data_IF_005959682132
#
_entry.id   IF_005959682132
#
_cell.length_a   1.000
_cell.length_b   1.000
_cell.length_c   1.000
_cell.angle_alpha   90.00
_cell.angle_beta   90.00
_cell.angle_gamma   90.00
#
_symmetry.space_group_name_H-M   'P 1'
#
loop_
_entity.id
_entity.type
_entity.pdbx_description
1 polymer ?
#
# COMPACT_ATOMS: atom_id res chain seq x y z
N UNK A 1 -4.04 -33.53 7.38
CA UNK A 1 -2.68 -32.62 8.52
C UNK A 1 -1.71 -32.91 7.32
N UNK A 2 -1.12 -31.47 7.27
CA UNK A 2 0.09 -31.46 6.15
C UNK A 2 1.20 -31.63 7.08
N UNK A 3 1.31 -33.24 6.69
CA UNK A 3 2.26 -33.89 7.86
C UNK A 3 3.52 -33.26 7.89
N UNK A 4 4.49 -33.23 8.82
CA UNK A 4 5.89 -32.24 9.41
C UNK A 4 6.83 -32.60 7.68
N UNK A 5 7.66 -31.24 7.72
CA UNK A 5 8.66 -31.22 6.42
C UNK A 5 9.91 -32.24 7.17
N UNK A 6 10.00 -33.02 5.80
CA UNK A 6 11.08 -34.10 5.50
C UNK A 6 12.36 -33.90 6.35
N UNK A 7 13.09 -34.08 7.49
CA UNK A 7 14.24 -33.99 8.28
C UNK A 7 15.26 -34.27 6.88
N UNK A 8 16.48 -34.26 7.56
CA UNK A 8 17.55 -34.33 7.09
C UNK A 8 18.17 -36.28 6.98
N UNK A 9 17.39 -36.71 7.85
CA UNK A 9 17.67 -37.85 8.42
C UNK A 9 16.63 -38.62 7.18
N UNK A 10 15.10 -38.34 7.71
CA UNK A 10 13.86 -38.81 6.58
C UNK A 10 14.82 -38.88 5.02
N UNK A 11 15.71 -37.75 4.45
CA UNK A 11 16.43 -37.19 3.03
C UNK A 11 17.65 -38.68 2.98
N UNK A 12 18.08 -38.82 3.96
CA UNK A 12 19.36 -40.03 3.95
C UNK A 12 18.48 -41.68 4.22
N UNK A 13 17.43 -41.45 4.54
CA UNK A 13 16.63 -42.98 4.37
C UNK A 13 15.80 -43.15 3.20
N UNK A 14 15.69 -41.98 2.78
CA UNK A 14 15.44 -42.35 1.04
C UNK A 14 16.34 -42.57 0.05
N UNK A 15 17.10 -41.84 0.29
CA UNK A 15 18.62 -41.99 -0.42
C UNK A 15 18.98 -43.32 -0.40
N UNK A 16 18.71 -44.13 0.93
CA UNK A 16 19.33 -45.60 0.65
C UNK A 16 18.50 -46.60 0.05
N UNK A 17 17.44 -46.15 0.62
CA UNK A 17 16.24 -47.23 -0.01
C UNK A 17 16.10 -47.25 -1.64
N UNK A 18 16.71 -45.53 -2.06
CA UNK A 18 16.63 -46.14 -3.51
C UNK A 18 18.04 -46.08 -3.83
N UNK A 19 19.11 -46.38 -3.34
CA UNK A 19 20.27 -46.93 -3.94
C UNK A 19 20.16 -48.74 -3.36
N UNK A 20 19.18 -49.17 -2.90
CA UNK A 20 18.15 -50.55 -2.45
C UNK A 20 17.57 -51.21 -3.55
N UNK A 21 17.02 -49.89 -4.37
CA UNK A 21 16.27 -50.52 -5.33
C UNK A 21 14.73 -50.45 -5.28
N UNK A 22 14.57 -49.65 -3.81
CA UNK A 22 13.51 -50.16 -3.23
C UNK A 22 12.22 -48.80 -3.56
N UNK A 23 10.62 -48.86 -3.81
CA UNK A 23 9.83 -48.37 -4.60
C UNK A 23 9.58 -46.92 -3.32
N UNK A 24 9.02 -46.25 -4.33
CA UNK A 24 8.94 -45.18 -3.43
C UNK A 24 7.51 -45.51 -2.22
N UNK A 25 6.63 -46.40 -2.28
CA UNK A 25 5.73 -47.08 -1.66
C UNK A 25 6.34 -47.57 0.29
N UNK A 26 7.61 -48.33 -0.47
CA UNK A 26 8.24 -49.39 0.94
C UNK A 26 8.93 -48.32 1.47
N UNK A 27 9.51 -47.39 0.77
CA UNK A 27 10.16 -46.13 1.50
C UNK A 27 9.18 -45.35 2.38
N UNK A 28 8.75 -44.65 1.41
CA UNK A 28 7.14 -44.15 2.87
C UNK A 28 6.48 -45.14 4.16
N UNK A 29 6.42 -46.21 3.78
CA UNK A 29 6.00 -47.19 5.04
C UNK A 29 7.08 -47.34 6.18
N UNK A 30 8.63 -47.45 5.83
CA UNK A 30 10.11 -47.28 6.92
C UNK A 30 9.99 -45.94 7.56
N UNK A 31 9.76 -44.91 6.56
CA UNK A 31 9.72 -43.47 7.59
C UNK A 31 8.17 -42.84 7.85
N UNK A 32 7.47 -43.80 7.72
CA UNK A 32 5.86 -43.35 8.49
C UNK A 32 5.50 -42.48 7.57
N UNK A 33 5.78 -41.82 6.31
CA UNK A 33 5.44 -40.74 5.66
C UNK A 33 4.42 -41.47 4.10
N UNK A 34 3.74 -40.93 3.59
CA UNK A 34 3.10 -41.14 2.75
C UNK A 34 3.84 -41.28 0.87
N UNK A 35 3.69 -42.47 0.56
CA UNK A 35 4.57 -42.33 -0.83
C UNK A 35 4.81 -41.29 -1.89
N UNK A 36 3.37 -40.55 -1.68
CA UNK A 36 3.70 -38.93 -2.74
C UNK A 36 4.39 -38.16 -2.08
N UNK A 37 4.50 -37.89 -0.85
CA UNK A 37 5.67 -37.20 -0.02
C UNK A 37 6.90 -37.68 -1.11
N UNK A 38 7.48 -38.65 -0.52
CA UNK A 38 8.53 -39.56 -0.94
C UNK A 38 8.67 -39.26 -2.58
N UNK A 39 7.72 -39.39 -3.23
CA UNK A 39 7.96 -39.34 -4.82
C UNK A 39 8.43 -37.63 -5.27
N UNK A 40 7.24 -36.95 -4.50
CA UNK A 40 7.43 -35.06 -4.44
C UNK A 40 8.94 -34.61 -4.36
N UNK A 41 9.70 -34.95 -3.14
CA UNK A 41 10.69 -34.62 -2.86
C UNK A 41 12.02 -35.27 -3.73
N UNK A 42 11.82 -36.65 -4.73
CA UNK A 42 12.80 -36.64 -4.87
C UNK A 42 12.62 -36.49 -6.63
N UNK A 43 11.42 -36.26 -7.09
CA UNK A 43 11.55 -35.51 -8.56
C UNK A 43 11.88 -34.19 -8.20
N UNK A 44 11.48 -33.75 -7.11
CA UNK A 44 11.92 -32.03 -6.90
C UNK A 44 13.63 -32.35 -6.82
N UNK A 45 14.00 -32.64 -6.67
CA UNK A 45 15.69 -32.77 -6.50
C UNK A 45 16.92 -33.92 -7.54
N UNK A 46 16.10 -34.08 -8.15
CA UNK A 46 16.74 -34.65 -9.05
C UNK A 46 16.31 -36.44 -10.02
N UNK A 47 14.81 -36.53 -9.61
CA UNK A 47 14.75 -37.62 -9.89
C UNK A 47 15.43 -39.15 -8.98
N UNK A 48 14.65 -39.97 -9.05
CA UNK A 48 15.45 -41.42 -8.75
C UNK A 48 16.58 -41.64 -9.14
N UNK A 49 16.93 -41.47 -10.04
CA UNK A 49 18.22 -41.73 -10.41
C UNK A 49 19.54 -40.48 -9.99
N UNK A 50 19.20 -39.77 -9.41
CA UNK A 50 20.00 -38.50 -9.50
C UNK A 50 19.58 -37.95 -8.03
N UNK A 51 19.05 -38.49 -7.28
CA UNK A 51 19.10 -38.31 -5.84
C UNK A 51 19.73 -38.29 -5.09
N UNK A 52 19.89 -36.99 -4.20
CA UNK A 52 20.78 -36.96 -2.97
C UNK A 52 20.36 -36.17 -1.95
N UNK A 53 20.92 -36.63 -0.82
CA UNK A 53 20.22 -36.69 0.52
C UNK A 53 20.90 -35.16 0.56
N UNK A 54 22.05 -35.11 0.69
CA UNK A 54 22.74 -33.55 1.28
C UNK A 54 22.37 -32.41 0.18
N UNK A 55 22.19 -32.96 -1.03
CA UNK A 55 21.67 -31.62 -2.30
C UNK A 55 20.53 -31.68 -1.81
N UNK A 56 19.86 -32.47 -1.34
CA UNK A 56 18.28 -32.02 -1.29
C UNK A 56 18.45 -31.18 -0.14
N UNK A 57 19.03 -31.36 0.78
CA UNK A 57 18.58 -30.44 2.23
C UNK A 57 19.29 -29.35 1.83
N UNK A 58 20.18 -29.51 1.47
CA UNK A 58 21.13 -27.77 0.91
C UNK A 58 20.35 -27.25 0.01
N UNK A 59 19.44 -27.78 -1.22
CA UNK A 59 18.70 -27.09 -1.78
C UNK A 59 16.94 -26.51 -1.12
N UNK A 60 16.67 -27.00 -0.24
CA UNK A 60 15.43 -26.75 1.23
C UNK A 60 16.05 -25.60 1.61
N UNK A 61 17.31 -25.47 2.14
CA UNK A 61 18.47 -24.14 3.05
C UNK A 61 18.22 -23.30 2.50
N UNK A 62 19.20 -23.48 0.87
CA UNK A 62 19.09 -22.52 0.23
C UNK A 62 17.65 -21.70 -0.35
N UNK A 63 16.73 -22.34 -0.42
CA UNK A 63 15.23 -21.71 -0.67
C UNK A 63 14.44 -21.40 0.46
N UNK A 64 14.93 -21.59 1.84
CA UNK A 64 14.85 -20.95 2.98
C UNK A 64 15.58 -20.08 2.75
N UNK A 65 16.98 -19.67 2.79
CA UNK A 65 17.29 -18.55 2.94
C UNK A 65 17.19 -17.56 2.08
N UNK A 66 16.93 -17.92 0.66
CA UNK A 66 16.23 -17.14 -0.32
C UNK A 66 14.68 -16.32 -0.43
N UNK A 67 14.19 -17.17 0.56
CA UNK A 67 13.07 -16.45 1.31
C UNK A 67 13.89 -15.73 2.32
N UNK A 68 14.45 -15.97 3.16
CA UNK A 68 14.39 -15.20 4.18
C UNK A 68 15.48 -14.18 3.95
N UNK A 69 16.52 -13.93 2.98
CA UNK A 69 17.33 -13.24 2.50
C UNK A 69 16.23 -12.49 1.03
N UNK A 70 15.46 -11.31 1.42
CA UNK A 70 14.44 -10.74 0.45
C UNK A 70 15.25 -10.81 -0.52
N UNK A 71 14.76 -10.88 -1.86
CA UNK A 71 15.10 -10.62 -3.26
C UNK A 71 15.78 -9.08 -3.21
N UNK A 72 16.89 -9.29 -4.02
CA UNK A 72 17.21 -8.15 -4.36
C UNK A 72 16.55 -6.66 -4.35
N UNK A 73 16.26 -5.64 -3.80
CA UNK A 73 14.88 -4.63 -4.49
C UNK A 73 15.35 -4.58 -6.07
N UNK A 74 14.43 -4.75 -6.59
CA UNK A 74 13.76 -4.18 -7.98
C UNK A 74 14.63 -3.10 -8.20
N UNK A 75 15.11 -2.77 -8.93
CA UNK A 75 15.48 -1.74 -9.98
C UNK A 75 14.65 -0.79 -9.23
N UNK A 76 14.75 0.70 -8.89
CA UNK A 76 13.01 1.58 -8.83
C UNK A 76 12.67 1.83 -10.12
N UNK A 77 11.59 0.86 -10.24
CA UNK A 77 10.71 1.14 -12.05
C UNK A 77 10.16 2.31 -11.94
N UNK A 78 10.63 3.26 -12.49
CA UNK A 78 10.53 4.55 -13.04
C UNK A 78 11.03 5.35 -11.95
N UNK A 79 12.04 6.43 -11.69
CA UNK A 79 11.97 7.76 -12.05
C UNK A 79 13.02 9.02 -12.37
N UNK A 80 14.18 7.93 -12.73
CA UNK A 80 15.16 8.82 -13.59
C UNK A 80 15.48 9.39 -14.35
N UNK A 81 13.88 9.11 -15.20
CA UNK A 81 14.07 9.47 -17.00
C UNK A 81 14.14 11.03 -17.12
N UNK A 82 13.71 11.63 -16.25
CA UNK A 82 14.06 13.28 -16.46
C UNK A 82 15.18 13.73 -15.76
N UNK A 83 16.40 12.74 -15.56
CA UNK A 83 17.62 13.57 -14.88
C UNK A 83 17.35 14.11 -13.49
N UNK A 84 16.34 13.91 -12.70
CA UNK A 84 16.30 14.33 -11.46
C UNK A 84 17.17 14.07 -10.42
N UNK A 85 18.05 14.36 -9.23
CA UNK A 85 18.56 14.24 -8.25
C UNK A 85 18.07 13.37 -7.35
N UNK A 86 18.07 12.27 -6.85
CA UNK A 86 17.36 10.75 -6.55
C UNK A 86 17.04 11.47 -4.67
N UNK A 87 18.10 12.27 -4.48
CA UNK A 87 18.18 12.54 -3.54
C UNK A 87 17.41 13.42 -3.08
N UNK A 88 17.25 14.78 -3.64
CA UNK A 88 16.35 15.92 -3.92
C UNK A 88 14.75 14.97 -3.87
N UNK A 89 14.48 14.58 -4.60
CA UNK A 89 13.20 13.66 -4.94
C UNK A 89 12.78 12.65 -3.35
N UNK A 90 13.96 11.94 -2.61
CA UNK A 90 13.36 11.76 -1.10
C UNK A 90 13.53 12.93 -0.63
N UNK A 91 14.32 14.06 -0.17
CA UNK A 91 14.07 14.86 0.59
C UNK A 91 12.62 15.09 0.44
N UNK A 92 12.23 15.52 -0.54
CA UNK A 92 11.08 16.12 -1.30
C UNK A 92 10.33 15.28 -0.84
N UNK A 93 9.84 14.19 -0.91
CA UNK A 93 8.91 13.19 -0.66
C UNK A 93 8.65 13.10 0.63
N UNK A 94 9.83 12.85 1.78
CA UNK A 94 10.19 13.10 3.14
C UNK A 94 9.08 14.21 4.04
N UNK A 95 9.45 15.54 3.11
CA UNK A 95 8.62 16.68 3.32
C UNK A 95 7.64 16.84 3.27
N UNK A 96 7.11 16.73 2.22
CA UNK A 96 5.57 16.36 2.00
C UNK A 96 4.62 15.29 2.82
N UNK A 97 5.23 13.83 2.95
CA UNK A 97 4.76 12.90 4.13
C UNK A 97 4.08 13.92 5.54
N UNK A 98 5.21 14.58 5.36
CA UNK A 98 5.67 15.43 6.85
C UNK A 98 4.26 16.44 7.28
N UNK A 99 4.54 17.06 5.77
CA UNK A 99 3.43 17.96 6.35
C UNK A 99 2.26 17.13 5.94
N UNK A 100 1.42 16.40 5.43
CA UNK A 100 0.80 15.88 5.33
C UNK A 100 0.23 15.15 6.86
N UNK A 101 1.46 14.64 7.32
CA UNK A 101 0.96 14.45 8.84
C UNK A 101 0.48 15.33 9.92
N UNK A 102 1.06 16.87 10.01
CA UNK A 102 0.69 17.84 10.03
C UNK A 102 -1.11 18.25 10.23
N UNK A 103 -0.94 17.45 9.20
CA UNK A 103 -2.51 18.06 8.73
C UNK A 103 -3.53 17.01 9.38
N UNK A 104 -2.94 15.84 10.49
CA UNK A 104 -3.41 14.88 10.93
C UNK A 104 -4.00 13.61 9.90
N UNK A 105 -3.29 13.75 9.19
CA UNK A 105 -3.39 11.96 8.22
C UNK A 105 -2.29 11.18 9.36
N UNK A 106 -2.61 9.83 9.42
CA UNK A 106 -1.82 9.03 9.57
C UNK A 106 -0.36 8.47 8.91
N UNK A 107 0.60 8.90 9.65
CA UNK A 107 1.78 8.68 9.09
C UNK A 107 2.09 7.67 7.78
N UNK A 108 1.42 6.17 8.21
CA UNK A 108 1.67 5.94 7.20
C UNK A 108 0.72 5.94 5.37
N UNK A 109 -0.12 6.36 5.73
CA UNK A 109 -0.93 7.35 4.89
C UNK A 109 -0.75 8.17 4.02
N UNK A 110 -0.04 9.28 4.94
CA UNK A 110 0.85 10.43 4.40
C UNK A 110 1.97 9.85 3.11
N UNK A 111 2.50 8.96 4.25
CA UNK A 111 4.01 8.76 3.14
C UNK A 111 3.60 7.62 2.06
N UNK A 112 2.85 7.19 2.13
CA UNK A 112 1.97 6.00 0.97
C UNK A 112 1.69 7.36 -0.41
N UNK A 113 0.57 8.53 0.37
CA UNK A 113 0.68 9.62 -0.78
C UNK A 113 1.63 9.99 -1.54
N UNK A 114 2.72 10.71 -0.34
CA UNK A 114 3.70 11.00 -0.81
C UNK A 114 4.40 10.38 -1.80
N UNK A 115 4.53 9.19 -1.98
CA UNK A 115 5.27 8.08 -2.58
C UNK A 115 4.47 8.04 -4.23
N UNK A 116 3.41 7.63 -3.98
CA UNK A 116 2.75 7.86 -5.49
C UNK A 116 2.46 9.07 -5.58
N UNK A 117 2.30 10.68 -5.37
CA UNK A 117 2.45 11.67 -6.08
C UNK A 117 3.73 11.85 -6.62
N UNK A 118 4.81 11.46 -5.77
CA UNK A 118 6.54 11.56 -6.75
C UNK A 118 6.38 10.88 -7.63
N UNK A 119 5.73 10.15 -8.13
CA UNK A 119 5.53 8.60 -9.23
C UNK A 119 5.25 9.12 -10.64
N UNK A 120 5.93 9.32 -11.74
CA UNK A 120 5.55 10.45 -12.59
C UNK A 120 4.81 9.27 -13.44
N UNK A 121 4.40 8.02 -13.40
CA UNK A 121 3.41 6.81 -13.73
C UNK A 121 2.24 7.23 -12.93
N UNK A 122 2.38 7.98 -12.09
CA UNK A 122 0.85 8.14 -11.37
C UNK A 122 0.43 7.11 -10.99
N UNK A 123 1.13 5.79 -10.93
CA UNK A 123 0.80 4.43 -10.23
C UNK A 123 1.59 3.34 -9.97
N UNK A 124 1.37 2.60 -8.51
CA UNK A 124 2.26 2.27 -7.90
C UNK A 124 1.04 0.57 -7.72
N UNK A 125 1.66 -0.85 -8.05
CA UNK A 125 1.42 -1.83 -7.31
C UNK A 125 1.68 -2.21 -5.96
N UNK A 126 0.80 -2.66 -5.21
CA UNK A 126 1.04 -3.60 -3.82
C UNK A 126 2.55 -3.97 -3.55
N UNK A 127 3.35 -4.73 -4.21
CA UNK A 127 4.83 -4.63 -4.71
C UNK A 127 5.80 -3.52 -4.34
N UNK A 128 5.53 -2.76 -5.62
CA UNK A 128 6.63 -1.22 -5.58
C UNK A 128 5.99 -0.63 -4.28
N UNK A 129 4.89 -0.61 -3.52
CA UNK A 129 4.98 0.51 -2.39
C UNK A 129 5.52 -0.40 -0.92
N UNK A 130 5.10 -1.85 -1.52
CA UNK A 130 6.29 -2.67 -0.33
C UNK A 130 7.88 -2.38 0.20
N UNK A 131 8.28 -2.50 -1.25
CA UNK A 131 9.77 -1.93 -1.69
C UNK A 131 9.97 -0.13 -1.46
N UNK A 132 9.62 0.46 -2.13
CA UNK A 132 9.70 1.89 -1.63
C UNK A 132 9.62 2.22 -0.30
N UNK A 133 8.62 2.34 0.47
CA UNK A 133 8.16 2.29 1.59
C UNK A 133 9.14 1.15 3.11
N UNK A 134 9.41 0.38 2.07
CA UNK A 134 9.80 -0.54 3.48
C UNK A 134 8.78 -1.31 4.19
N UNK A 135 7.82 -1.56 3.86
CA UNK A 135 6.94 -2.13 4.63
C UNK A 135 6.35 -3.27 5.04
N UNK A 136 5.72 -3.67 5.48
CA UNK A 136 4.97 -4.99 5.02
C UNK A 136 3.63 -5.11 4.07
N UNK A 137 3.16 -5.97 3.78
CA UNK A 137 2.16 -5.73 2.50
C UNK A 137 0.70 -6.09 3.35
N UNK A 138 0.84 -6.90 4.52
CA UNK A 138 -0.72 -6.09 5.45
C UNK A 138 -0.44 -4.71 5.90
N UNK A 139 0.48 -3.76 5.92
CA UNK A 139 0.55 -2.13 6.23
C UNK A 139 0.36 -1.83 5.08
N UNK A 140 0.92 -2.28 3.91
CA UNK A 140 0.12 -1.61 2.41
C UNK A 140 -1.29 -1.81 2.18
N UNK A 141 -1.79 -3.19 2.43
CA UNK A 141 -3.01 -3.53 2.48
C UNK A 141 -4.42 -2.50 3.32
N UNK A 142 -3.91 -2.79 4.38
CA UNK A 142 -4.60 -1.55 5.46
C UNK A 142 -4.51 -0.26 4.92
N UNK A 143 -3.83 0.39 4.57
CA UNK A 143 -3.47 1.56 4.20
C UNK A 143 -4.33 2.05 3.45
N UNK A 144 -3.95 1.32 1.96
CA UNK A 144 -4.85 1.15 0.90
C UNK A 144 -6.39 1.46 1.20
N UNK A 145 -6.92 0.03 1.97
CA UNK A 145 -8.29 0.48 2.61
C UNK A 145 -8.63 1.41 2.97
N UNK A 146 -7.91 2.48 4.31
CA UNK A 146 -8.08 3.74 4.34
C UNK A 146 -7.72 4.80 3.43
N UNK A 147 -7.51 4.65 3.02
CA UNK A 147 -6.92 5.56 1.58
C UNK A 147 -8.54 5.78 0.46
N UNK A 148 -8.94 4.76 0.33
CA UNK A 148 -9.63 3.86 -0.67
C UNK A 148 -10.89 4.18 0.36
N UNK A 149 -11.34 4.13 1.22
CA UNK A 149 -12.07 4.96 1.89
C UNK A 149 -12.57 6.29 2.00
N UNK A 150 -11.55 6.94 2.22
CA UNK A 150 -11.11 8.28 2.43
C UNK A 150 -11.29 9.21 0.93
N UNK A 151 -11.52 8.16 -0.13
CA UNK A 151 -11.63 8.24 -1.42
C UNK A 151 -10.31 9.23 -2.39
N UNK A 152 -9.11 8.57 -1.78
CA UNK A 152 -7.74 9.45 -1.96
C UNK A 152 -6.51 8.63 -2.83
N UNK A 153 -7.25 7.75 -2.82
CA UNK A 153 -6.66 6.36 -3.89
C UNK A 153 -7.73 5.62 -4.75
N UNK A 154 -7.53 5.42 -6.13
CA UNK A 154 -8.51 4.46 -6.42
C UNK A 154 -7.33 3.30 -6.85
N UNK A 155 -8.28 1.88 -7.29
CA UNK A 155 -7.79 0.60 -8.04
C UNK A 155 -8.06 0.57 -9.18
N UNK A 156 -7.30 0.59 -10.06
CA UNK A 156 -7.12 0.16 -11.47
C UNK A 156 -7.06 -1.21 -11.73
N UNK A 157 -7.09 -1.83 -12.38
CA UNK A 157 -7.49 -3.54 -13.26
C UNK A 157 -6.83 -2.85 -14.83
N UNK A 158 -5.43 -2.98 -14.31
CA UNK A 158 -4.91 -3.43 -16.38
C UNK A 158 -5.30 -4.20 -16.66
N UNK A 159 -6.23 -4.47 -17.82
CA UNK A 159 -7.28 -5.40 -19.10
C UNK A 159 -5.63 -5.97 -19.05
N UNK A 160 -6.20 -7.59 -18.83
CA UNK A 160 -5.33 -8.50 -19.32
C UNK A 160 -4.27 -8.89 -18.08
N UNK A 161 -3.97 -7.90 -17.30
CA UNK A 161 -2.84 -8.03 -16.23
C UNK A 161 -3.57 -8.46 -14.92
N UNK A 162 -2.76 -9.52 -14.19
CA UNK A 162 -3.26 -9.79 -12.53
C UNK A 162 -2.99 -9.10 -11.40
N UNK A 163 -2.39 -8.17 -11.76
CA UNK A 163 -2.01 -7.13 -10.25
C UNK A 163 -2.47 -5.51 -10.91
N UNK A 164 -3.26 -5.27 -9.25
CA UNK A 164 -3.66 -4.52 -9.00
C UNK A 164 -2.86 -3.30 -9.19
N UNK A 165 -3.34 -1.83 -9.58
CA UNK A 165 -2.46 -0.61 -9.73
C UNK A 165 -3.21 0.47 -8.07
N UNK A 166 -2.62 1.22 -7.90
CA UNK A 166 -2.86 1.72 -7.24
C UNK A 166 -2.80 3.24 -7.34
N UNK A 167 -3.86 4.37 -7.66
CA UNK A 167 -3.75 5.61 -8.72
C UNK A 167 -4.16 6.88 -7.77
N UNK A 168 -3.31 7.87 -7.59
CA UNK A 168 -3.88 8.70 -6.37
C UNK A 168 -5.50 9.17 -6.92
N UNK A 169 -6.37 10.20 -6.22
CA UNK A 169 -6.94 10.45 -7.15
C UNK A 169 -6.81 11.84 -7.24
N UNK A 170 -7.07 13.12 -7.70
CA UNK A 170 -6.57 14.36 -7.87
C UNK A 170 -7.15 15.22 -7.01
N UNK A 171 -8.47 14.30 -6.35
CA UNK A 171 -9.52 15.19 -5.40
C UNK A 171 -9.07 15.51 -4.27
N UNK A 172 -7.37 14.95 -3.77
CA UNK A 172 -7.35 14.80 -2.41
C UNK A 172 -7.57 16.21 -2.23
N UNK A 173 -7.17 17.22 -2.94
CA UNK A 173 -6.82 18.93 -2.31
C UNK A 173 -8.26 19.46 -2.42
N UNK A 174 -9.69 18.93 -3.16
CA UNK A 174 -10.75 19.42 -3.59
C UNK A 174 -11.03 18.94 -2.00
N UNK A 175 -11.16 17.35 -1.83
CA UNK A 175 -11.73 16.64 -0.24
C UNK A 175 -11.06 17.55 0.47
N UNK A 176 -9.74 17.65 1.11
CA UNK A 176 -9.49 18.45 1.77
C UNK A 176 -9.83 19.79 2.02
N UNK A 177 -10.33 20.58 1.04
CA UNK A 177 -11.18 21.75 0.90
C UNK A 177 -12.44 21.68 1.06
N UNK A 178 -12.97 20.71 0.79
CA UNK A 178 -14.44 20.15 1.18
C UNK A 178 -14.58 20.28 3.01
N UNK A 179 -13.47 19.42 3.28
CA UNK A 179 -13.66 19.31 4.99
C UNK A 179 -13.11 20.24 5.79
N UNK A 180 -12.21 21.36 5.12
CA UNK A 180 -12.00 22.66 5.86
C UNK A 180 -12.63 23.29 5.80
N UNK A 181 -13.90 23.46 4.51
CA UNK A 181 -15.14 24.10 4.69
C UNK A 181 -16.43 23.70 5.52
N UNK A 182 -16.26 22.52 5.92
CA UNK A 182 -17.39 22.13 6.59
C UNK A 182 -17.04 22.18 8.22
N UNK A 183 -15.56 22.16 8.86
CA UNK A 183 -14.97 22.43 9.63
C UNK A 183 -15.33 24.17 9.97
N UNK A 184 -15.22 24.77 9.12
CA UNK A 184 -14.99 26.26 9.15
C UNK A 184 -17.12 26.85 9.10
N UNK A 185 -17.86 26.04 8.69
CA UNK A 185 -19.27 25.89 8.58
C UNK A 185 -19.46 25.87 10.27
N UNK A 186 -19.16 23.98 10.72
CA UNK A 186 -19.87 24.17 12.06
C UNK A 186 -19.23 25.23 12.89
N UNK A 187 -17.82 25.87 12.89
CA UNK A 187 -17.29 27.10 14.09
C UNK A 187 -18.38 28.22 13.65
N UNK A 188 -18.46 28.52 12.62
CA UNK A 188 -19.44 29.36 12.35
C UNK A 188 -20.95 29.32 13.00
N UNK A 189 -21.27 28.31 12.76
CA UNK A 189 -22.89 28.11 13.09
C UNK A 189 -22.71 28.02 14.91
N UNK A 190 -21.50 27.69 15.54
CA UNK A 190 -21.10 27.98 17.02
C UNK A 190 -21.17 29.15 17.34
N UNK A 191 -20.11 29.67 16.91
CA UNK A 191 -20.34 31.05 16.53
C UNK A 191 -21.61 31.96 17.09
N UNK A 192 -22.14 31.68 15.81
CA UNK A 192 -23.77 32.13 15.45
C UNK A 192 -24.72 31.80 17.49
N UNK A 193 -24.81 30.65 17.56
CA UNK A 193 -24.92 30.48 18.70
C UNK A 193 -24.88 30.71 20.28
N UNK A 194 -23.24 31.11 20.02
CA UNK A 194 -23.03 31.91 20.97
C UNK A 194 -22.75 33.60 21.31
N UNK A 195 -22.97 33.78 20.48
CA UNK A 195 -23.27 35.20 20.12
C UNK A 195 -24.66 35.64 20.53
N UNK A 196 -25.75 34.62 20.40
CA UNK A 196 -27.42 34.40 21.22
C UNK A 196 -27.52 34.45 22.36
N UNK A 197 -26.84 33.30 22.95
CA UNK A 197 -26.77 33.20 24.41
C UNK A 197 -25.76 34.13 25.13
N UNK A 198 -24.77 34.96 24.34
CA UNK A 198 -24.34 35.43 25.58
C UNK A 198 -24.91 37.19 25.20
N UNK A 199 -25.63 36.90 24.40
CA UNK A 199 -26.84 38.27 24.01
C UNK A 199 -25.37 39.11 22.75
N UNK A 200 -25.81 39.30 21.73
CA UNK A 200 -24.75 40.29 20.95
C UNK A 200 -24.71 41.59 21.72
N UNK A 201 -25.01 41.95 22.35
CA UNK A 201 -24.99 43.77 22.87
C UNK A 201 -23.69 43.48 24.04
N UNK A 202 -23.84 42.11 24.44
CA UNK A 202 -22.58 42.31 25.33
C UNK A 202 -20.93 42.23 24.89
N UNK A 203 -19.78 42.32 25.24
CA UNK A 203 -18.70 42.27 24.43
C UNK A 203 -17.96 40.97 24.01
N UNK A 204 -18.90 39.98 24.97
CA UNK A 204 -18.50 38.82 24.31
C UNK A 204 -19.39 38.13 23.59
N UNK A 205 -21.06 38.71 23.06
CA UNK A 205 -21.11 38.16 22.19
C UNK A 205 -21.19 39.13 20.70
N UNK A 206 -20.45 40.26 20.77
CA UNK A 206 -20.26 40.81 20.01
C UNK A 206 -18.68 40.10 18.79
N UNK A 207 -18.40 39.50 19.87
CA UNK A 207 -16.96 39.18 19.47
C UNK A 207 -17.30 37.93 18.48
N UNK A 208 -17.99 37.18 19.42
CA UNK A 208 -18.61 35.85 18.58
C UNK A 208 -19.50 36.25 17.47
N UNK A 209 -20.35 36.76 17.20
CA UNK A 209 -20.81 37.94 16.11
C UNK A 209 -19.63 37.82 14.87
N UNK A 210 -18.78 38.47 15.17
CA UNK A 210 -17.84 39.18 14.16
C UNK A 210 -17.24 38.32 14.13
N UNK A 211 -16.66 36.88 14.54
CA UNK A 211 -16.23 35.38 14.72
C UNK A 211 -16.93 35.22 13.16
N UNK A 212 -18.18 34.63 13.41
CA UNK A 212 -19.35 34.35 13.07
C UNK A 212 -19.47 34.97 11.11
N UNK A 213 -19.22 35.84 11.07
CA UNK A 213 -19.88 36.94 10.26
C UNK A 213 -18.50 36.49 9.09
N UNK A 214 -17.05 36.20 9.55
CA UNK A 214 -15.74 36.33 9.06
C UNK A 214 -16.06 34.82 8.71
N UNK A 215 -16.35 33.95 9.26
CA UNK A 215 -16.15 32.30 9.33
C UNK A 215 -17.01 32.08 8.09
N UNK A 216 -18.40 33.18 8.00
CA UNK A 216 -19.01 32.40 7.09
C UNK A 216 -18.89 33.49 5.52
N UNK A 217 -18.31 34.01 5.25
CA UNK A 217 -17.91 34.78 4.35
C UNK A 217 -16.08 33.81 3.56
N UNK A 218 -15.82 33.61 4.17
CA UNK A 218 -14.58 32.46 3.93
C UNK A 218 -15.33 30.81 3.22
N UNK A 219 -16.16 30.91 4.17
CA UNK A 219 -17.02 29.22 3.48
C UNK A 219 -17.91 29.70 2.05
N UNK A 220 -18.29 30.68 2.03
CA UNK A 220 -19.05 31.33 0.77
C UNK A 220 -18.25 31.08 -0.25
N UNK A 221 -17.13 32.48 0.31
CA UNK A 221 -15.90 32.61 -0.86
C UNK A 221 -15.72 30.98 -1.33
N UNK A 222 -14.71 30.21 -0.64
CA UNK A 222 -14.45 29.06 -0.74
C UNK A 222 -15.15 28.19 -1.15
N UNK A 223 -16.29 28.05 -1.18
CA UNK A 223 -17.56 27.13 -2.10
C UNK A 223 -17.79 28.08 -3.63
N UNK A 224 -17.35 29.21 -3.64
CA UNK A 224 -17.96 29.78 -5.12
C UNK A 224 -16.51 28.78 -5.57
N UNK A 225 -15.05 29.58 -5.15
CA UNK A 225 -14.30 28.85 -6.23
C UNK A 225 -13.60 26.92 -6.35
N UNK A 226 -15.06 26.51 -5.25
CA UNK A 226 -14.61 25.17 -5.55
C UNK A 226 -15.47 24.96 -6.70
N UNK A 227 -16.75 25.07 -6.62
CA UNK A 227 -17.74 25.09 -7.78
C UNK A 227 -17.40 25.52 -9.18
N UNK A 228 -16.19 26.45 -9.49
CA UNK A 228 -15.59 27.14 -10.24
C UNK A 228 -14.74 26.13 -11.30
N UNK A 229 -13.95 25.85 -10.43
CA UNK A 229 -12.79 24.46 -10.44
C UNK A 229 -13.93 23.28 -10.76
N UNK A 230 -14.38 22.69 -10.44
CA UNK A 230 -15.74 21.65 -10.50
C UNK A 230 -16.14 21.57 -12.28
N UNK A 231 -16.40 22.99 -12.11
CA UNK A 231 -16.80 22.79 -13.86
C UNK A 231 -16.06 23.08 -14.59
N UNK A 232 -14.61 23.91 -14.55
CA UNK A 232 -13.25 23.99 -15.55
C UNK A 232 -12.89 22.56 -15.31
N UNK A 233 -13.18 21.53 -14.58
CA UNK A 233 -12.30 20.42 -14.98
C UNK A 233 -13.53 19.54 -15.44
N UNK A 234 -14.93 19.32 -15.14
CA UNK A 234 -15.59 18.97 -15.98
C UNK A 234 -15.69 19.10 -17.77
N UNK A 235 -15.70 20.41 -17.68
CA UNK A 235 -15.29 21.09 -19.18
C UNK A 235 -14.38 20.57 -19.98
N UNK A 236 -13.17 20.20 -19.07
CA UNK A 236 -11.77 19.56 -19.68
C UNK A 236 -11.97 18.25 -19.84
N UNK A 237 -12.32 17.47 -18.65
CA UNK A 237 -13.08 16.12 -19.23
C UNK A 237 -13.81 16.04 -20.10
N UNK A 238 -14.80 16.98 -20.55
CA UNK A 238 -15.91 16.67 -22.23
C UNK A 238 -14.82 17.10 -23.59
N UNK A 239 -13.72 18.06 -23.13
CA UNK A 239 -12.91 18.25 -24.15
C UNK A 239 -11.96 17.25 -24.64
N UNK A 240 -11.96 16.44 -23.73
CA UNK A 240 -10.65 14.74 -24.34
C UNK A 240 -11.20 13.33 -24.51
N UNK A 241 -12.13 13.60 -24.38
CA UNK A 241 -13.53 12.54 -24.70
C UNK A 241 -13.84 12.53 -26.36
N UNK A 242 -13.18 11.73 -26.92
CA UNK A 242 -13.37 11.23 -28.08
C UNK A 242 -14.94 10.51 -28.58
#
# INVERSE_FOLDING_TARGET
MPGDRLTNEDRQHIAAGLAEGLGFAEIGRRLGRPASTIMREVTRNGGPDAYGAQRAQEATEQRARRRRQAKPPAPPVGDSSHGRDPQAVQNLTESFATLLEQQGMPRMAARMLACLYVTDSGTLTAADLVERLRVSPASISQTVAFLEQQGLLRRERVPGGRRERYVVDDELWVRSTLAALRMNDSLAAASQRAAEILGAATPAGARFGVAAEFLLLVSATLGQVMEQWQQSQADRKAEHQP
#
